data_IF_693211555321
#
_entry.id   IF_693211555321
#
_cell.length_a   1.000
_cell.length_b   1.000
_cell.length_c   1.000
_cell.angle_alpha   90.00
_cell.angle_beta   90.00
_cell.angle_gamma   90.00
#
_symmetry.space_group_name_H-M   'P 1'
#
loop_
_entity.id
_entity.type
_entity.pdbx_description
1 polymer ?
#
# COMPACT_ATOMS: atom_id res chain seq x y z
N UNK A 1 16.37 40.81 82.91
CA UNK A 1 17.20 42.29 83.69
C UNK A 1 17.18 42.95 82.51
N UNK A 2 16.76 44.06 81.89
CA UNK A 2 17.33 45.43 81.81
C UNK A 2 18.92 45.06 81.30
N UNK A 3 19.13 45.70 79.53
CA UNK A 3 18.36 47.14 79.47
C UNK A 3 19.39 47.76 78.51
N UNK A 4 19.05 48.21 77.32
CA UNK A 4 19.64 49.90 76.70
C UNK A 4 20.82 49.39 75.69
N UNK A 5 21.11 49.94 75.06
CA UNK A 5 20.60 51.38 74.05
C UNK A 5 21.54 51.43 72.50
N UNK A 6 21.23 51.69 71.52
CA UNK A 6 21.16 52.48 70.22
C UNK A 6 22.70 53.30 70.12
N UNK A 7 23.02 54.16 69.36
CA UNK A 7 23.74 54.55 68.56
C UNK A 7 25.52 54.02 68.47
N UNK A 8 26.29 54.28 67.00
CA UNK A 8 26.01 55.34 66.20
C UNK A 8 26.71 55.48 64.75
N UNK A 9 26.54 55.78 63.57
CA UNK A 9 26.90 56.01 62.26
C UNK A 9 28.65 56.69 62.89
N UNK A 10 29.66 56.21 61.45
CA UNK A 10 30.04 56.59 60.69
C UNK A 10 30.86 55.54 60.00
N UNK A 11 30.44 56.15 58.74
CA UNK A 11 31.25 56.54 57.57
C UNK A 11 32.67 56.28 56.46
N UNK A 12 32.45 56.43 55.32
CA UNK A 12 33.38 56.28 54.87
C UNK A 12 33.78 55.01 54.04
N UNK A 13 33.94 54.00 52.92
CA UNK A 13 33.87 54.84 51.73
C UNK A 13 34.87 54.08 50.36
N UNK A 14 34.01 53.87 49.25
CA UNK A 14 34.72 52.77 47.96
C UNK A 14 34.56 51.43 48.51
N UNK A 15 34.59 50.29 47.69
CA UNK A 15 34.06 49.75 46.40
C UNK A 15 33.03 49.11 45.88
N UNK A 16 32.50 48.88 44.73
CA UNK A 16 31.57 48.34 44.60
C UNK A 16 32.60 46.95 44.35
N UNK A 17 32.41 45.76 43.78
CA UNK A 17 31.74 44.92 42.87
C UNK A 17 30.53 44.52 42.52
N UNK A 18 30.28 44.72 40.82
CA UNK A 18 29.08 44.83 40.67
C UNK A 18 28.79 43.01 41.05
N UNK A 19 27.27 43.19 40.42
CA UNK A 19 26.01 42.22 41.09
C UNK A 19 26.41 40.91 39.73
N UNK A 20 27.18 39.61 40.11
CA UNK A 20 27.22 38.24 39.27
C UNK A 20 26.19 38.35 38.53
N UNK A 21 26.05 37.73 37.63
CA UNK A 21 25.23 37.88 36.45
C UNK A 21 25.18 36.38 36.76
N UNK A 22 23.55 36.49 36.38
CA UNK A 22 22.63 34.73 36.27
C UNK A 22 23.33 34.27 35.07
N UNK A 23 23.77 33.21 36.23
CA UNK A 23 24.57 31.95 34.79
C UNK A 23 23.71 31.39 33.85
N UNK A 24 24.06 31.61 32.59
CA UNK A 24 22.46 31.39 31.74
C UNK A 24 22.06 29.68 31.87
N UNK A 25 20.94 29.41 31.44
CA UNK A 25 20.58 28.06 31.92
C UNK A 25 20.97 27.59 30.17
N UNK A 26 21.22 26.40 30.70
CA UNK A 26 21.41 25.14 29.68
C UNK A 26 20.37 25.36 28.84
N UNK A 27 20.96 25.65 27.25
CA UNK A 27 20.22 25.00 26.34
C UNK A 27 19.36 23.86 26.05
N UNK A 28 18.04 23.99 25.99
CA UNK A 28 17.34 22.90 26.04
C UNK A 28 17.95 22.35 24.80
N UNK A 29 17.95 20.88 25.19
CA UNK A 29 18.15 20.11 23.73
C UNK A 29 16.87 20.43 22.60
N UNK A 30 16.91 20.98 21.50
CA UNK A 30 16.17 20.69 20.09
C UNK A 30 15.40 19.49 20.58
N UNK A 31 13.98 19.61 20.62
CA UNK A 31 13.29 18.54 20.70
C UNK A 31 13.48 17.61 19.38
N UNK A 32 13.62 16.31 19.25
CA UNK A 32 13.64 15.71 17.63
C UNK A 32 12.76 16.06 16.94
N UNK A 33 12.89 16.51 15.43
CA UNK A 33 12.11 16.46 14.31
C UNK A 33 10.79 15.24 15.09
N UNK A 34 9.28 15.91 15.38
CA UNK A 34 8.62 14.94 15.23
C UNK A 34 8.07 14.12 13.96
N UNK A 35 8.26 12.84 14.29
CA UNK A 35 7.78 12.03 12.98
C UNK A 35 6.67 12.34 12.40
N UNK A 36 6.89 12.79 10.72
CA UNK A 36 5.53 13.40 9.96
C UNK A 36 4.63 12.44 9.98
N UNK A 37 3.44 13.07 10.41
CA UNK A 37 2.09 12.59 10.80
C UNK A 37 1.80 11.22 9.46
N UNK A 38 1.76 10.47 9.63
CA UNK A 38 1.21 9.09 8.88
C UNK A 38 0.38 9.74 7.63
N UNK A 39 0.75 10.08 6.31
CA UNK A 39 0.04 10.44 5.54
C UNK A 39 -1.25 10.08 5.07
N UNK A 40 -2.21 10.79 4.92
CA UNK A 40 -3.51 10.49 4.76
C UNK A 40 -4.01 9.52 3.81
N UNK A 41 -4.50 8.40 3.57
CA UNK A 41 -4.85 7.96 2.78
C UNK A 41 -5.51 8.59 1.40
N UNK A 42 -4.62 8.60 0.60
CA UNK A 42 -5.45 8.80 -0.74
C UNK A 42 -6.13 8.26 -1.67
N UNK A 43 -7.21 9.18 -2.08
CA UNK A 43 -8.58 9.23 -3.26
C UNK A 43 -8.17 8.96 -4.41
N UNK A 44 -7.77 8.00 -5.09
CA UNK A 44 -7.53 8.17 -6.80
C UNK A 44 -8.57 8.01 -7.37
N UNK A 45 -9.42 9.07 -8.66
CA UNK A 45 -10.21 9.27 -9.10
C UNK A 45 -9.77 8.70 -10.61
N UNK A 46 -10.57 8.13 -11.23
CA UNK A 46 -10.46 8.09 -13.07
C UNK A 46 -10.86 9.02 -13.99
N UNK A 47 -9.63 9.25 -14.72
CA UNK A 47 -10.02 10.51 -15.74
C UNK A 47 -11.34 10.38 -16.22
N UNK A 48 -12.32 11.41 -16.60
CA UNK A 48 -13.59 11.03 -17.12
C UNK A 48 -13.87 10.25 -18.14
N UNK A 49 -14.66 9.73 -17.54
CA UNK A 49 -15.17 8.59 -18.96
C UNK A 49 -16.77 7.63 -18.89
N UNK A 50 -17.59 6.81 -20.10
CA UNK A 50 -18.48 5.97 -19.48
C UNK A 50 -17.73 4.83 -19.02
N UNK A 51 -19.14 4.09 -18.00
CA UNK A 51 -18.59 3.06 -17.50
C UNK A 51 -19.13 2.04 -18.15
N UNK A 52 -17.97 0.81 -18.40
CA UNK A 52 -18.15 -0.21 -19.09
C UNK A 52 -18.33 -0.53 -20.33
N UNK A 53 -17.98 -0.15 -21.60
CA UNK A 53 -17.99 -0.31 -22.83
C UNK A 53 -17.40 -2.13 -23.04
N UNK A 54 -16.16 -2.04 -22.42
CA UNK A 54 -15.27 -3.14 -23.18
C UNK A 54 -15.84 -4.77 -22.29
N UNK A 55 -16.36 -4.92 -23.87
CA UNK A 55 -16.60 -6.00 -23.72
C UNK A 55 -15.67 -7.31 -24.81
N UNK A 56 -15.50 -8.56 -24.45
CA UNK A 56 -14.24 -9.04 -24.91
C UNK A 56 -15.01 -9.61 -26.29
N UNK A 57 -14.65 -9.61 -27.49
CA UNK A 57 -14.97 -10.11 -29.18
C UNK A 57 -13.88 -10.71 -29.34
N UNK A 58 -14.11 -12.00 -30.44
CA UNK A 58 -13.52 -12.31 -31.04
C UNK A 58 -12.52 -12.06 -31.72
N UNK A 59 -13.05 -10.80 -31.95
CA UNK A 59 -11.90 -9.71 -32.77
C UNK A 59 -11.09 -8.92 -32.68
N UNK A 60 -11.86 -8.16 -31.43
CA UNK A 60 -11.25 -7.43 -30.39
C UNK A 60 -9.86 -8.40 -29.56
N UNK A 61 -10.02 -9.38 -29.32
CA UNK A 61 -9.13 -10.71 -28.78
C UNK A 61 -7.89 -10.81 -29.94
N UNK A 62 -8.22 -11.35 -31.46
CA UNK A 62 -7.78 -11.19 -32.42
C UNK A 62 -6.62 -9.84 -32.94
N UNK A 63 -7.25 -8.56 -32.95
CA UNK A 63 -5.89 -7.15 -32.75
C UNK A 63 -5.76 -7.60 -31.40
N UNK A 64 -5.79 -7.24 -30.14
CA UNK A 64 -5.42 -7.57 -29.21
C UNK A 64 -3.74 -8.40 -29.08
N UNK A 65 -4.12 -9.64 -29.32
CA UNK A 65 -2.61 -10.35 -29.89
C UNK A 65 -1.76 -10.45 -30.91
N UNK A 66 -2.13 -9.50 -31.72
CA UNK A 66 -1.59 -9.25 -33.03
C UNK A 66 -0.44 -7.95 -32.08
N UNK A 67 -1.10 -7.26 -31.80
CA UNK A 67 -0.67 -5.92 -30.62
C UNK A 67 0.56 -6.30 -29.96
N UNK A 68 -0.17 -7.30 -29.33
CA UNK A 68 0.71 -7.99 -27.97
C UNK A 68 2.49 -8.84 -28.80
N UNK A 69 1.92 -9.72 -29.98
CA UNK A 69 3.07 -10.05 -30.45
C UNK A 69 4.11 -9.27 -31.25
N UNK A 70 3.32 -8.09 -32.20
CA UNK A 70 4.21 -6.80 -32.49
C UNK A 70 5.00 -6.19 -31.43
N UNK A 71 4.45 -6.00 -30.30
CA UNK A 71 5.23 -5.46 -29.23
C UNK A 71 6.55 -6.66 -28.84
N UNK A 72 5.77 -8.02 -28.86
CA UNK A 72 7.00 -8.37 -28.11
C UNK A 72 8.34 -9.03 -28.98
N UNK A 73 7.83 -8.94 -30.19
CA UNK A 73 9.03 -9.17 -31.74
C UNK A 73 9.82 -7.80 -31.22
N UNK A 74 9.27 -6.75 -31.25
CA UNK A 74 10.50 -5.34 -31.39
C UNK A 74 10.79 -5.79 -29.55
N UNK A 75 10.47 -6.32 -28.43
CA UNK A 75 11.75 -6.26 -27.60
C UNK A 75 12.08 -7.18 -27.34
N UNK A 76 11.78 -8.25 -27.79
CA UNK A 76 12.58 -9.42 -27.26
C UNK A 76 13.05 -10.38 -28.47
N UNK A 77 12.94 -9.71 -29.78
CA UNK A 77 13.17 -10.78 -30.92
C UNK A 77 12.45 -11.55 -31.14
N UNK A 78 12.02 -12.70 -32.29
CA UNK A 78 11.52 -13.33 -32.75
C UNK A 78 11.05 -14.59 -31.92
N UNK A 79 9.87 -15.39 -31.59
CA UNK A 79 9.62 -16.63 -31.00
C UNK A 79 10.57 -17.66 -30.47
N UNK A 80 10.65 -18.14 -29.15
CA UNK A 80 9.40 -18.69 -28.92
C UNK A 80 8.55 -18.12 -27.88
N UNK A 81 7.67 -17.30 -27.95
CA UNK A 81 6.62 -17.33 -26.78
C UNK A 81 4.98 -17.68 -27.15
N UNK A 82 4.60 -17.88 -26.34
CA UNK A 82 3.49 -18.41 -26.67
C UNK A 82 2.02 -17.69 -25.67
N UNK A 83 1.26 -17.49 -26.16
CA UNK A 83 0.01 -16.77 -26.17
C UNK A 83 -1.05 -16.98 -25.63
N UNK A 84 -1.61 -17.12 -24.05
CA UNK A 84 -2.88 -17.25 -23.74
C UNK A 84 -3.81 -16.54 -22.96
N UNK A 85 -4.62 -16.63 -23.61
CA UNK A 85 -6.06 -15.26 -23.24
C UNK A 85 -5.95 -15.76 -21.75
N UNK A 86 -6.50 -14.62 -21.49
CA UNK A 86 -6.93 -14.88 -19.60
C UNK A 86 -8.63 -14.65 -19.93
N UNK A 87 -9.15 -15.68 -19.98
CA UNK A 87 -10.50 -15.65 -20.16
C UNK A 87 -11.55 -14.49 -19.24
N UNK A 88 -10.92 -14.58 -17.87
CA UNK A 88 -11.62 -14.02 -16.76
C UNK A 88 -11.51 -12.21 -17.00
N UNK A 89 -10.65 -11.73 -17.31
CA UNK A 89 -10.24 -10.54 -17.61
C UNK A 89 -10.09 -10.00 -19.08
N UNK A 90 -10.75 -8.98 -19.65
CA UNK A 90 -10.59 -8.50 -21.01
C UNK A 90 -9.60 -7.99 -21.40
N UNK A 91 -8.77 -8.81 -22.86
CA UNK A 91 -7.58 -8.52 -22.95
C UNK A 91 -6.39 -8.90 -22.52
N UNK A 92 -6.39 -9.33 -21.17
CA UNK A 92 -5.34 -9.79 -20.32
C UNK A 92 -4.76 -11.02 -21.04
N UNK A 93 -3.36 -11.18 -21.37
CA UNK A 93 -2.87 -12.16 -21.55
C UNK A 93 -1.58 -12.96 -20.69
N UNK A 94 -1.36 -14.53 -20.27
CA UNK A 94 -0.42 -15.01 -20.26
C UNK A 94 0.66 -15.10 -21.27
N UNK A 95 1.54 -14.73 -21.40
CA UNK A 95 2.78 -14.70 -21.94
C UNK A 95 3.67 -15.78 -21.43
N UNK A 96 4.50 -16.81 -21.99
CA UNK A 96 4.70 -18.06 -21.67
C UNK A 96 6.27 -17.75 -22.96
N UNK A 97 7.55 -17.63 -21.93
CA UNK A 97 8.69 -16.46 -22.47
C UNK A 97 9.40 -18.27 -22.54
N UNK A 98 9.47 -19.15 -21.16
CA UNK A 98 10.39 -20.09 -21.80
C UNK A 98 9.37 -21.65 -20.88
N UNK A 99 9.50 -22.16 -20.02
CA UNK A 99 8.68 -23.22 -19.22
C UNK A 99 9.17 -22.88 -18.01
N UNK A 100 9.72 -22.33 -17.40
CA UNK A 100 9.56 -21.68 -16.19
C UNK A 100 9.34 -19.79 -16.27
N UNK A 101 9.18 -19.12 -17.00
CA UNK A 101 8.78 -17.84 -17.32
C UNK A 101 7.38 -17.24 -17.88
N UNK A 102 6.71 -16.80 -17.39
CA UNK A 102 5.27 -16.94 -16.92
C UNK A 102 5.07 -15.59 -16.77
N UNK A 103 4.70 -13.96 -17.65
CA UNK A 103 4.78 -12.91 -17.26
C UNK A 103 3.05 -12.72 -18.01
N UNK A 104 2.09 -11.94 -17.41
CA UNK A 104 1.18 -11.14 -17.56
C UNK A 104 1.67 -9.83 -18.19
N UNK A 105 0.51 -9.49 -19.52
CA UNK A 105 0.67 -8.50 -20.25
C UNK A 105 -0.97 -8.04 -20.71
N UNK A 106 -1.19 -7.24 -20.58
CA UNK A 106 -2.52 -6.13 -21.02
C UNK A 106 -2.37 -5.86 -22.00
N UNK A 107 -3.44 -5.81 -22.89
CA UNK A 107 -3.85 -4.86 -24.28
C UNK A 107 -5.09 -3.71 -23.92
N UNK A 108 -4.65 -2.73 -23.96
CA UNK A 108 -5.96 -1.84 -23.22
C UNK A 108 -5.55 -0.17 -24.16
N UNK A 109 -7.19 0.09 -24.54
CA UNK A 109 -7.40 1.28 -25.66
C UNK A 109 -6.14 1.22 -27.32
N UNK A 110 -6.26 -0.53 -27.69
CA UNK A 110 -4.86 -0.64 -29.27
C UNK A 110 -3.55 -0.41 -28.56
N UNK A 111 -2.86 -0.46 -27.36
CA UNK A 111 -1.80 -0.89 -26.86
C UNK A 111 -1.72 -1.65 -25.53
N UNK A 112 -0.13 -2.33 -25.30
CA UNK A 112 0.47 -2.97 -24.75
C UNK A 112 0.48 -1.79 -23.62
N UNK A 113 0.39 -2.35 -22.30
CA UNK A 113 -0.05 -1.39 -21.12
C UNK A 113 1.16 -1.16 -20.29
N UNK A 114 2.27 -0.11 -20.45
CA UNK A 114 3.49 -0.47 -20.00
C UNK A 114 3.54 0.17 -18.49
N UNK A 115 2.51 1.28 -18.57
CA UNK A 115 2.02 2.55 -17.49
C UNK A 115 1.97 1.56 -15.82
N UNK A 116 2.43 1.84 -14.87
CA UNK A 116 2.47 1.15 -13.81
C UNK A 116 2.04 2.16 -12.43
N UNK A 117 1.05 2.27 -12.48
CA UNK A 117 0.09 2.98 -11.41
C UNK A 117 -1.29 2.78 -11.22
N UNK A 118 -2.14 2.97 -10.02
CA UNK A 118 -3.52 3.11 -9.29
C UNK A 118 -4.15 3.74 -10.25
N UNK A 119 -4.23 4.78 -11.16
CA UNK A 119 -4.60 5.93 -11.99
C UNK A 119 -5.51 4.79 -12.96
N UNK A 120 -4.20 4.04 -13.55
CA UNK A 120 -4.75 3.03 -14.69
C UNK A 120 -5.69 1.86 -14.54
N UNK A 121 -5.27 1.28 -13.32
CA UNK A 121 -6.23 0.56 -12.56
C UNK A 121 -7.61 0.65 -12.19
N UNK A 122 -7.64 1.88 -11.92
CA UNK A 122 -9.14 2.75 -11.85
C UNK A 122 -9.60 2.89 -12.92
N UNK A 123 -9.16 2.91 -13.78
CA UNK A 123 -9.74 3.71 -15.63
C UNK A 123 -9.92 1.90 -15.96
N UNK A 124 -9.01 1.00 -16.01
CA UNK A 124 -9.15 -0.19 -15.98
C UNK A 124 -10.12 -0.56 -15.96
N UNK A 125 -10.25 -1.00 -14.53
CA UNK A 125 -11.44 -1.39 -14.04
C UNK A 125 -13.06 -0.87 -14.59
N UNK A 126 -13.14 0.65 -14.41
CA UNK A 126 -13.94 1.24 -14.93
C UNK A 126 -14.39 1.08 -16.66
N UNK A 127 -13.84 0.60 -17.18
CA UNK A 127 -14.02 0.37 -18.89
C UNK A 127 -14.04 -1.04 -18.95
N UNK A 128 -14.01 -1.79 -18.55
CA UNK A 128 -14.47 -3.23 -18.18
C UNK A 128 -15.96 -3.22 -17.39
N UNK A 129 -16.01 -2.57 -16.67
CA UNK A 129 -17.05 -2.26 -15.60
C UNK A 129 -17.01 -3.48 -15.03
N UNK A 130 -16.14 -3.52 -13.86
CA UNK A 130 -15.60 -5.02 -12.84
C UNK A 130 -16.64 -5.02 -12.00
N UNK A 131 -17.64 -3.99 -11.15
CA UNK A 131 -18.54 -4.25 -10.35
C UNK A 131 -19.70 -5.31 -10.98
N UNK A 132 -20.02 -4.79 -12.18
CA UNK A 132 -20.64 -5.86 -12.80
C UNK A 132 -20.50 -7.07 -13.31
N UNK A 133 -19.12 -7.59 -13.34
CA UNK A 133 -18.77 -8.71 -13.92
C UNK A 133 -19.04 -9.68 -12.60
N UNK A 134 -19.56 -10.91 -12.88
CA UNK A 134 -19.69 -10.85 -11.32
C UNK A 134 -18.66 -12.58 -11.12
N UNK A 135 -18.35 -13.16 -12.46
CA UNK A 135 -17.32 -14.10 -12.35
C UNK A 135 -15.75 -13.35 -12.38
N UNK A 136 -15.28 -11.96 -11.69
CA UNK A 136 -14.44 -11.73 -11.29
C UNK A 136 -13.93 -11.90 -10.32
N UNK A 137 -12.64 -12.18 -9.81
CA UNK A 137 -12.57 -12.57 -8.25
C UNK A 137 -11.15 -11.91 -7.75
N UNK A 138 -10.98 -11.98 -6.39
CA UNK A 138 -9.63 -11.45 -6.01
C UNK A 138 -8.26 -11.71 -6.79
N UNK A 139 -8.53 -12.44 -7.01
CA UNK A 139 -6.75 -13.15 -7.84
C UNK A 139 -7.11 -12.97 -9.13
N UNK A 140 -7.88 -12.22 -9.71
CA UNK A 140 -8.09 -11.69 -11.29
C UNK A 140 -7.35 -9.99 -10.77
N UNK A 141 -8.00 -9.54 -9.55
CA UNK A 141 -7.55 -8.18 -9.24
C UNK A 141 -6.15 -8.14 -8.80
N UNK A 142 -5.84 -9.49 -7.86
CA UNK A 142 -4.68 -9.08 -7.53
C UNK A 142 -3.50 -9.51 -8.58
N UNK A 143 -3.75 -9.71 -10.18
CA UNK A 143 -2.91 -9.84 -11.00
C UNK A 143 -3.39 -8.55 -12.01
N UNK A 144 -4.09 -7.82 -11.70
CA UNK A 144 -4.04 -6.48 -12.48
C UNK A 144 -3.05 -5.19 -11.64
N UNK A 145 -3.23 -5.75 -10.23
CA UNK A 145 -2.52 -4.70 -9.12
C UNK A 145 -0.93 -5.13 -9.45
N UNK A 146 -0.77 -6.51 -9.39
CA UNK A 146 0.83 -6.90 -9.65
C UNK A 146 1.29 -6.16 -11.06
N UNK A 147 0.52 -6.59 -12.18
CA UNK A 147 0.60 -5.95 -13.76
C UNK A 147 0.74 -4.44 -13.43
N UNK A 148 0.08 -3.56 -12.74
CA UNK A 148 0.21 -2.26 -12.86
C UNK A 148 0.65 -1.61 -11.67
N UNK A 149 1.88 -2.28 -10.86
CA UNK A 149 2.05 -2.00 -9.97
C UNK A 149 1.43 -1.23 -8.55
N UNK A 150 0.01 -1.43 -9.00
CA UNK A 150 -0.96 -0.76 -8.04
C UNK A 150 -0.63 -1.29 -6.34
N UNK A 151 0.10 -1.66 -5.80
CA UNK A 151 0.30 -2.15 -4.73
C UNK A 151 -0.23 -0.92 -3.81
N UNK A 152 -0.72 -1.22 -2.01
CA UNK A 152 -0.62 -0.49 -1.40
C UNK A 152 0.84 0.20 -1.29
N UNK A 153 0.41 1.74 -1.05
CA UNK A 153 1.97 2.47 -0.77
C UNK A 153 2.44 2.18 0.43
N UNK A 154 3.79 1.64 0.31
CA UNK A 154 4.85 0.88 1.30
C UNK A 154 4.67 1.98 2.30
N UNK A 155 4.54 1.62 3.28
CA UNK A 155 4.34 2.08 4.74
C UNK A 155 5.86 2.15 5.33
N UNK A 156 5.87 3.20 5.03
CA UNK A 156 8.29 3.04 5.53
C UNK A 156 7.85 3.33 6.82
N UNK A 157 7.72 3.74 7.31
CA UNK A 157 7.03 3.80 8.97
C UNK A 157 7.55 2.52 9.82
N UNK A 158 7.27 1.46 8.80
CA UNK A 158 7.44 0.32 9.78
C UNK A 158 8.33 -0.58 9.35
N UNK A 159 8.91 -0.20 8.50
CA UNK A 159 10.07 -1.50 8.04
C UNK A 159 9.52 -2.88 7.21
N UNK A 160 8.19 -3.14 6.78
CA UNK A 160 7.67 -4.03 6.47
C UNK A 160 8.38 -4.25 4.88
N UNK A 161 8.69 -5.69 4.79
CA UNK A 161 8.91 -6.03 3.21
C UNK A 161 8.11 -5.68 2.39
N UNK A 162 8.29 -4.73 1.23
CA UNK A 162 6.94 -5.21 0.09
C UNK A 162 6.12 -5.85 -0.01
N UNK A 163 4.80 -5.96 -0.16
CA UNK A 163 3.87 -6.79 0.15
C UNK A 163 4.07 -7.98 -0.82
N UNK A 164 5.19 -8.27 -1.27
CA UNK A 164 5.37 -9.83 -2.20
C UNK A 164 5.56 -10.83 -1.30
N UNK A 165 4.79 -10.98 0.29
CA UNK A 165 4.40 -11.68 1.28
C UNK A 165 3.01 -12.10 0.89
N UNK A 166 2.10 -11.25 0.34
CA UNK A 166 0.74 -12.25 0.15
C UNK A 166 1.00 -13.74 0.43
N UNK A 167 0.35 -14.16 1.35
CA UNK A 167 0.11 -15.49 1.35
C UNK A 167 -0.89 -15.81 0.28
N UNK A 168 -0.49 -16.60 -0.69
CA UNK A 168 -1.39 -17.64 -1.75
C UNK A 168 -1.90 -18.97 -1.44
N UNK A 169 -2.70 -19.32 -1.81
CA UNK A 169 -3.08 -21.01 -1.65
C UNK A 169 -2.30 -21.91 -0.86
N UNK A 170 -2.47 -22.66 0.02
CA UNK A 170 -1.72 -23.15 1.25
C UNK A 170 -2.17 -22.70 2.12
N UNK A 171 -2.22 -21.36 2.80
CA UNK A 171 -2.55 -20.82 4.16
C UNK A 171 -2.89 -22.16 4.90
N UNK A 172 -2.55 -22.48 6.08
CA UNK A 172 -3.04 -23.32 7.14
C UNK A 172 -4.61 -22.30 7.83
N UNK A 173 -4.68 -20.44 7.76
CA UNK A 173 -6.26 -20.53 7.72
C UNK A 173 -6.77 -20.00 6.51
N UNK A 174 -7.73 -20.36 6.18
CA UNK A 174 -8.56 -20.07 4.71
C UNK A 174 -9.17 -18.45 5.05
N UNK A 175 -9.32 -18.55 6.51
CA UNK A 175 -10.05 -17.32 6.50
C UNK A 175 -8.93 -15.78 6.39
N UNK A 176 -7.51 -16.20 6.53
CA UNK A 176 -6.68 -15.51 6.05
C UNK A 176 -6.58 -14.82 4.39
N UNK A 177 -6.97 -16.05 3.41
CA UNK A 177 -7.00 -15.81 2.14
C UNK A 177 -7.73 -14.58 1.23
N UNK A 178 -7.59 -13.56 0.46
CA UNK A 178 -8.06 -12.46 -0.19
C UNK A 178 -9.57 -12.64 -0.30
N UNK A 179 -10.25 -11.34 0.25
CA UNK A 179 -11.81 -11.10 -0.38
C UNK A 179 -12.08 -10.29 -1.73
N UNK A 180 -12.51 -10.99 -2.45
CA UNK A 180 -13.42 -9.39 -3.29
C UNK A 180 -14.97 -9.15 -2.54
N UNK A 181 -15.12 -8.60 -1.73
CA UNK A 181 -16.92 -8.61 -1.21
C UNK A 181 -16.96 -7.11 -2.51
N UNK A 182 -18.29 -7.90 -2.60
CA UNK A 182 -18.92 -6.90 -3.09
C UNK A 182 -19.94 -6.14 -2.44
N UNK A 183 -20.47 -4.57 -2.28
CA UNK A 183 -21.14 -3.83 -1.35
C UNK A 183 -22.27 -3.39 -2.53
N UNK A 184 -23.52 -2.84 -2.26
CA UNK A 184 -24.52 -2.07 -3.18
C UNK A 184 -23.37 -0.39 -2.85
N UNK A 185 -22.52 0.10 -2.39
CA UNK A 185 -21.32 0.84 -2.39
C UNK A 185 -20.72 0.54 -3.03
N UNK A 186 -20.11 -0.51 -3.83
CA UNK A 186 -19.08 -0.66 -4.47
C UNK A 186 -18.28 -2.11 -4.76
N UNK A 187 -17.18 -2.28 -4.26
CA UNK A 187 -16.64 -3.47 -4.08
C UNK A 187 -15.09 -3.40 -3.10
N UNK A 188 -14.86 -4.39 -2.00
CA UNK A 188 -13.56 -4.13 -1.26
C UNK A 188 -12.38 -5.31 -1.42
N UNK A 189 -11.29 -5.32 -1.95
CA UNK A 189 -10.37 -6.19 -2.25
C UNK A 189 -9.70 -5.72 -0.79
N UNK A 190 -9.64 -7.48 0.27
CA UNK A 190 -9.34 -7.64 1.17
C UNK A 190 -7.79 -8.34 1.22
N UNK A 191 -6.85 -7.73 1.82
CA UNK A 191 -5.18 -8.04 1.42
C UNK A 191 -4.87 -8.96 3.57
N UNK A 192 -4.54 -9.88 3.87
CA UNK A 192 -3.80 -9.56 4.63
C UNK A 192 -3.02 -10.03 4.83
N UNK A 193 -1.41 -8.99 5.28
CA UNK A 193 0.02 -9.24 5.59
C UNK A 193 0.04 -9.99 6.74
N UNK A 194 1.11 -10.91 7.39
CA UNK A 194 1.71 -11.56 8.24
C UNK A 194 2.73 -10.73 8.59
N UNK A 195 2.71 -9.76 9.56
CA UNK A 195 3.65 -8.86 10.32
C UNK A 195 4.35 -9.28 10.85
N UNK A 196 5.20 -10.50 10.27
CA UNK A 196 6.54 -11.00 11.06
C UNK A 196 7.14 -10.05 11.98
N UNK A 197 7.51 -10.72 12.91
CA UNK A 197 8.38 -10.16 13.46
C UNK A 197 9.77 -9.56 13.38
N UNK A 198 9.56 -8.21 13.66
CA UNK A 198 11.03 -6.86 12.83
C UNK A 198 12.27 -8.09 13.12
N UNK A 199 12.94 -7.57 12.31
CA UNK A 199 14.35 -8.35 12.19
C UNK A 199 15.29 -8.31 13.38
N UNK A 200 15.31 -7.69 14.15
CA UNK A 200 15.46 -7.54 15.41
C UNK A 200 15.25 -8.55 16.85
N UNK A 201 14.62 -9.69 16.00
CA UNK A 201 14.10 -10.92 16.83
C UNK A 201 13.59 -10.70 18.03
N UNK A 202 13.10 -9.39 18.49
CA UNK A 202 12.07 -9.03 19.66
C UNK A 202 10.50 -10.00 19.46
N UNK A 203 10.07 -11.02 19.73
CA UNK A 203 8.94 -11.23 20.04
C UNK A 203 8.10 -10.28 20.91
N UNK A 204 6.85 -9.99 20.22
CA UNK A 204 6.38 -9.25 21.75
C UNK A 204 5.59 -10.23 22.27
N UNK A 205 6.38 -9.97 23.53
CA UNK A 205 5.62 -10.63 24.71
C UNK A 205 4.01 -10.58 24.65
N UNK A 206 3.60 -11.41 23.40
CA UNK A 206 2.29 -11.61 23.25
C UNK A 206 1.48 -13.39 23.33
N UNK A 207 1.17 -13.51 23.60
CA UNK A 207 0.17 -15.27 24.42
C UNK A 207 0.62 -16.02 22.29
N UNK A 208 1.26 -17.01 22.47
CA UNK A 208 1.60 -17.78 20.96
C UNK A 208 0.51 -18.22 20.04
N UNK A 209 -0.81 -17.49 20.48
CA UNK A 209 -2.23 -18.20 20.12
C UNK A 209 -2.49 -16.92 19.41
N UNK A 210 -2.26 -15.63 19.09
CA UNK A 210 -2.17 -14.22 18.24
C UNK A 210 -1.15 -13.85 17.46
N UNK A 211 -1.38 -14.01 16.02
CA UNK A 211 -0.83 -13.52 15.08
C UNK A 211 -1.09 -11.77 14.29
N UNK A 212 0.03 -11.12 14.82
CA UNK A 212 -0.05 -9.51 13.88
C UNK A 212 -0.35 -9.59 12.45
N UNK A 213 -1.56 -9.31 12.36
CA UNK A 213 -1.58 -8.96 10.93
C UNK A 213 -1.84 -7.75 11.10
N UNK A 214 -1.42 -7.11 9.43
CA UNK A 214 -1.54 -5.97 8.87
C UNK A 214 -2.77 -6.59 7.25
N UNK A 215 -3.97 -5.73 7.38
CA UNK A 215 -4.98 -5.79 6.61
C UNK A 215 -5.39 -4.64 5.98
N UNK A 216 -4.65 -4.90 4.66
CA UNK A 216 -4.71 -3.68 3.61
C UNK A 216 -6.28 -3.88 2.58
N UNK A 217 -7.00 -2.70 2.74
CA UNK A 217 -8.41 -2.69 2.26
C UNK A 217 -7.87 -2.24 0.67
N UNK A 218 -8.95 -2.36 -0.43
CA UNK A 218 -8.64 -1.65 -1.44
C UNK A 218 -10.10 -1.61 -1.52
N UNK A 219 -10.41 -0.32 -1.49
CA UNK A 219 -11.86 0.02 -1.46
C UNK A 219 -12.15 0.36 -3.06
N UNK A 220 -13.26 0.00 -3.95
CA UNK A 220 -13.38 0.61 -5.00
C UNK A 220 -14.77 0.85 -4.95
N UNK A 221 -14.88 2.51 -5.45
CA UNK A 221 -16.27 3.34 -5.12
C UNK A 221 -17.06 2.86 -6.37
N UNK A 222 -18.47 3.39 -6.44
CA UNK A 222 -19.38 3.27 -7.36
C UNK A 222 -18.72 4.10 -8.52
N UNK A 223 -17.92 4.84 -8.64
CA UNK A 223 -17.22 5.98 -9.65
C UNK A 223 -16.13 5.14 -9.77
N UNK A 224 -15.47 4.31 -9.59
CA UNK A 224 -14.77 3.43 -9.70
C UNK A 224 -12.71 3.84 -9.09
N UNK A 225 -13.57 4.95 -8.13
CA UNK A 225 -12.28 5.50 -7.19
C UNK A 225 -12.04 4.03 -6.41
N UNK A 226 -10.50 4.47 -6.57
CA UNK A 226 -9.69 3.16 -5.82
C UNK A 226 -8.98 4.28 -4.25
N UNK A 227 -8.88 3.35 -3.10
CA UNK A 227 -8.34 3.63 -2.12
C UNK A 227 -7.51 2.74 -1.46
N UNK A 228 -6.50 2.85 -1.05
CA UNK A 228 -5.88 1.92 -0.05
C UNK A 228 -6.21 2.52 1.36
N UNK A 229 -6.59 1.39 2.28
CA UNK A 229 -6.67 1.40 3.84
C UNK A 229 -5.79 0.29 4.61
N UNK A 230 -5.11 0.46 5.84
CA UNK A 230 -4.38 -0.17 6.45
C UNK A 230 -5.31 -0.23 8.06
N UNK A 231 -4.97 -1.70 8.39
CA UNK A 231 -6.39 -1.58 9.92
C UNK A 231 -4.70 -3.12 10.17
N UNK A 232 -4.61 -2.67 11.61
CA UNK A 232 -3.76 -3.70 11.90
C UNK A 232 -4.91 -4.77 12.66
N UNK A 233 -4.98 -6.02 12.79
CA UNK A 233 -5.83 -6.75 13.33
C UNK A 233 -4.92 -8.18 14.17
N UNK A 234 -5.24 -8.58 15.35
CA UNK A 234 -4.65 -9.35 16.43
C UNK A 234 -5.41 -10.22 16.12
N UNK A 235 -4.96 -11.47 15.22
CA UNK A 235 -5.88 -12.45 14.64
C UNK A 235 -5.85 -13.67 15.88
N UNK A 236 -6.55 -14.09 16.17
CA UNK A 236 -6.39 -15.74 17.31
C UNK A 236 -7.06 -16.79 16.39
N UNK A 237 -5.97 -17.56 16.62
CA UNK A 237 -5.46 -18.90 15.30
C UNK A 237 -6.63 -19.79 15.68
N UNK A 238 -7.63 -20.01 14.80
CA UNK A 238 -8.76 -21.30 15.39
C UNK A 238 -8.01 -22.57 16.41
N UNK A 239 -8.74 -23.22 17.60
CA UNK A 239 -8.58 -24.33 17.96
C UNK A 239 -7.19 -24.31 18.95
N UNK A 240 -6.35 -23.46 19.69
CA UNK A 240 -5.83 -23.32 20.93
C UNK A 240 -6.52 -22.99 22.42
#
# INVERSE_FOLDING_TARGET
MTLFTLLLLTGCGATDPAPTAPKPAAAAEPLAPAEPAPEAPQLYFPPDGEVGTVKATEAGWTEAEATLRTFLEARDGAPPFALVRYERVPYLFKVKLNRYDLEYQLVWKGAVTEQRDIVLLSAYLRDIGMLTLPAFTADDLIRLIHLMDAWPPATPARGYPSPTGYRPEGNPFPTLAPALERTPEGARLILNYDLKTPPDGAVPEGEPTVLPIGRWTLEIQPNYALRWTEERVDFKKPGE
#
